data_IF_131094103058
#
_entry.id   IF_131094103058
#
_cell.length_a   1.000
_cell.length_b   1.000
_cell.length_c   1.000
_cell.angle_alpha   90.00
_cell.angle_beta   90.00
_cell.angle_gamma   90.00
#
_symmetry.space_group_name_H-M   'P 1'
#
loop_
_entity.id
_entity.type
_entity.pdbx_description
1 polymer ?
#
# COMPACT_ATOMS: atom_id res chain seq x y z
N UNK A 1 -0.43 26.62 63.31
CA UNK A 1 0.82 25.39 62.80
C UNK A 1 1.11 25.04 61.38
N UNK A 2 0.91 24.99 60.54
CA UNK A 2 0.32 24.34 59.37
C UNK A 2 1.69 23.95 58.51
N UNK A 3 2.75 23.08 58.76
CA UNK A 3 3.45 22.51 57.65
C UNK A 3 3.17 22.29 55.90
N UNK A 4 3.40 23.22 55.07
CA UNK A 4 3.29 23.44 54.03
C UNK A 4 4.48 22.11 53.41
N UNK A 5 3.68 20.96 53.02
CA UNK A 5 5.04 20.17 52.12
C UNK A 5 5.79 20.76 51.58
N UNK A 6 6.84 21.12 51.92
CA UNK A 6 7.95 21.24 50.38
C UNK A 6 8.62 20.42 49.49
N UNK A 7 7.43 18.94 49.63
CA UNK A 7 7.50 18.25 48.83
C UNK A 7 7.17 18.39 46.74
N UNK A 8 5.95 19.42 46.62
CA UNK A 8 5.61 19.63 45.19
C UNK A 8 6.51 20.75 44.62
N UNK A 9 7.86 21.22 45.05
CA UNK A 9 8.23 22.23 44.23
C UNK A 9 8.91 21.76 43.30
N UNK A 10 9.83 20.49 43.51
CA UNK A 10 11.26 19.54 43.29
C UNK A 10 10.57 18.62 42.17
N UNK A 11 9.49 18.43 41.85
CA UNK A 11 8.70 18.10 40.56
C UNK A 11 8.56 18.57 38.78
N UNK A 12 9.03 19.97 38.92
CA UNK A 12 8.40 20.90 38.23
C UNK A 12 9.84 21.71 37.39
N UNK A 13 11.16 20.98 37.90
CA UNK A 13 11.91 21.24 37.63
C UNK A 13 12.58 20.11 36.82
N UNK A 14 12.58 19.87 35.13
CA UNK A 14 13.01 18.66 34.63
C UNK A 14 12.37 18.29 33.56
N UNK A 15 11.55 18.80 32.57
CA UNK A 15 10.69 18.20 31.49
C UNK A 15 11.61 19.17 30.42
N UNK A 16 12.44 19.14 30.43
CA UNK A 16 13.06 19.63 29.00
C UNK A 16 12.45 18.99 28.03
N UNK A 17 11.72 19.22 27.24
CA UNK A 17 11.15 18.95 26.43
C UNK A 17 12.11 18.18 24.73
N UNK A 18 12.09 17.26 24.75
CA UNK A 18 13.11 16.30 24.06
C UNK A 18 12.32 16.69 22.75
N UNK A 19 13.43 17.33 21.99
CA UNK A 19 12.67 17.30 20.44
C UNK A 19 12.13 15.96 20.05
N UNK A 20 10.62 15.85 19.53
CA UNK A 20 10.13 14.84 19.00
C UNK A 20 10.47 14.66 18.19
N UNK A 21 11.15 13.30 17.87
CA UNK A 21 11.65 13.08 16.64
C UNK A 21 10.31 12.33 16.04
N UNK A 22 10.70 12.88 13.83
CA UNK A 22 9.56 12.77 13.32
C UNK A 22 9.11 11.32 13.32
N UNK A 23 7.90 11.41 13.18
CA UNK A 23 7.61 10.05 13.06
C UNK A 23 8.18 9.11 11.89
N UNK A 24 8.71 7.52 12.06
CA UNK A 24 8.97 6.95 11.25
C UNK A 24 8.64 7.13 9.37
N UNK A 25 7.11 7.13 9.69
CA UNK A 25 6.23 7.42 8.26
C UNK A 25 6.49 8.44 7.56
N UNK A 26 7.11 9.55 8.77
CA UNK A 26 7.33 10.74 8.16
C UNK A 26 8.48 11.03 7.24
N UNK A 27 9.52 10.51 7.53
CA UNK A 27 11.28 10.14 7.39
C UNK A 27 10.71 9.46 5.99
N UNK A 28 9.68 8.09 6.74
CA UNK A 28 10.07 6.97 5.18
C UNK A 28 9.58 8.23 3.77
N UNK A 29 8.13 8.71 4.03
CA UNK A 29 7.40 9.54 3.33
C UNK A 29 8.40 10.35 2.45
N UNK A 30 9.12 11.56 3.58
CA UNK A 30 10.07 12.49 2.63
C UNK A 30 11.13 11.82 2.08
N UNK A 31 11.78 10.96 2.26
CA UNK A 31 12.86 9.84 1.21
C UNK A 31 12.06 9.49 0.13
N UNK A 32 10.61 9.05 0.58
CA UNK A 32 10.15 8.24 -0.88
C UNK A 32 9.43 9.82 -2.13
N UNK A 33 9.09 10.80 -1.57
CA UNK A 33 9.13 12.09 -2.09
C UNK A 33 10.61 12.70 -3.25
N UNK A 34 11.56 12.88 -2.45
CA UNK A 34 12.67 13.25 -2.38
C UNK A 34 12.86 12.03 -4.21
N UNK A 35 13.52 10.43 -3.83
CA UNK A 35 13.20 9.62 -4.71
C UNK A 35 12.14 10.05 -5.98
N UNK A 36 11.03 10.21 -5.79
CA UNK A 36 10.05 10.52 -6.58
C UNK A 36 10.81 11.86 -7.67
N UNK A 37 10.91 12.56 -6.39
CA UNK A 37 11.07 13.91 -7.63
C UNK A 37 12.74 13.66 -8.48
N UNK A 38 13.79 12.66 -8.01
CA UNK A 38 14.85 12.50 -8.47
C UNK A 38 14.80 11.28 -10.14
N UNK A 39 13.43 10.51 -9.37
CA UNK A 39 13.16 9.74 -10.65
C UNK A 39 12.74 10.61 -11.78
N UNK A 40 11.83 11.49 -11.67
CA UNK A 40 11.31 12.94 -12.57
C UNK A 40 12.43 13.45 -13.22
N UNK A 41 13.79 13.61 -12.68
CA UNK A 41 14.53 14.29 -13.54
C UNK A 41 15.32 13.17 -14.51
N UNK A 42 15.57 12.21 -14.26
CA UNK A 42 16.13 11.19 -15.27
C UNK A 42 15.70 11.48 -16.88
N UNK A 43 16.30 12.76 -17.45
CA UNK A 43 15.80 12.68 -18.98
C UNK A 43 15.93 11.38 -19.89
N UNK A 44 16.77 10.40 -19.41
CA UNK A 44 17.33 8.85 -20.11
C UNK A 44 16.32 7.80 -19.42
N UNK A 45 15.06 7.40 -20.23
CA UNK A 45 14.51 6.24 -20.17
C UNK A 45 15.47 5.00 -19.86
N UNK A 46 16.43 5.05 -20.35
CA UNK A 46 16.89 3.56 -20.09
C UNK A 46 18.09 3.63 -18.39
N UNK A 47 18.17 4.68 -17.98
CA UNK A 47 18.61 4.93 -16.56
C UNK A 47 17.54 4.60 -15.85
N UNK A 48 16.69 5.56 -16.15
CA UNK A 48 15.30 5.12 -15.28
C UNK A 48 14.90 3.59 -15.08
N UNK A 49 14.69 2.47 -16.35
CA UNK A 49 14.30 1.46 -16.00
C UNK A 49 15.46 0.76 -15.28
N UNK A 50 16.18 1.25 -14.84
CA UNK A 50 16.97 0.32 -14.03
C UNK A 50 16.63 0.50 -11.87
N UNK A 51 15.78 1.23 -12.08
CA UNK A 51 15.71 1.49 -10.73
C UNK A 51 14.14 1.33 -10.21
N UNK A 52 13.05 1.04 -11.27
CA UNK A 52 11.89 0.88 -11.42
C UNK A 52 11.81 -0.65 -10.41
N UNK A 53 12.54 -1.98 -10.86
CA UNK A 53 12.37 -2.68 -10.13
C UNK A 53 12.83 -2.96 -8.47
N UNK A 54 13.26 -1.60 -7.93
CA UNK A 54 12.85 -1.43 -6.35
C UNK A 54 12.25 -0.92 -5.87
N UNK A 55 11.12 -0.44 -6.51
CA UNK A 55 9.71 -0.23 -6.13
C UNK A 55 9.33 -0.62 -5.04
N UNK A 56 8.39 -1.94 -5.46
CA UNK A 56 8.19 -2.86 -4.52
C UNK A 56 8.95 -3.47 -3.47
N UNK A 57 9.93 -3.52 -3.67
CA UNK A 57 11.14 -3.95 -2.64
C UNK A 57 11.15 -2.63 -1.42
N UNK A 58 11.20 -1.14 -1.92
CA UNK A 58 11.33 -0.20 -0.85
C UNK A 58 9.61 -0.50 -0.16
N UNK A 59 8.78 -0.89 -0.56
CA UNK A 59 7.64 -0.59 0.20
C UNK A 59 7.25 -2.05 0.85
N UNK A 60 7.93 -2.94 0.22
CA UNK A 60 7.66 -4.73 1.03
C UNK A 60 8.68 -3.95 2.18
N UNK A 61 9.85 -3.91 1.87
CA UNK A 61 10.94 -3.01 3.34
C UNK A 61 10.02 -2.29 4.44
N UNK A 62 9.44 -1.52 4.30
CA UNK A 62 8.33 -0.50 4.65
C UNK A 62 7.50 -0.90 5.15
N UNK A 63 7.31 -1.98 4.92
CA UNK A 63 6.09 -3.36 5.76
C UNK A 63 6.54 -3.66 6.51
N UNK A 64 7.45 -4.09 6.21
CA UNK A 64 7.97 -4.87 7.10
C UNK A 64 8.59 -4.41 8.10
N UNK A 65 9.51 -3.56 8.29
CA UNK A 65 10.33 -2.99 9.49
C UNK A 65 8.76 -2.29 10.29
N UNK A 66 8.23 -1.76 9.75
CA UNK A 66 6.54 -1.31 10.47
C UNK A 66 6.17 -2.14 11.20
N UNK A 67 5.62 -3.58 10.49
CA UNK A 67 5.15 -4.56 11.25
C UNK A 67 5.95 -4.61 11.98
N UNK A 68 7.41 -5.23 12.51
CA UNK A 68 8.26 -5.90 13.18
C UNK A 68 8.17 -4.47 13.69
N UNK A 69 7.94 -3.20 14.17
CA UNK A 69 8.65 -2.17 15.21
C UNK A 69 7.29 -1.99 15.82
N UNK A 70 5.70 -2.10 15.16
CA UNK A 70 4.72 -1.75 16.03
C UNK A 70 3.78 -2.66 16.64
N UNK A 71 4.42 -3.81 15.94
CA UNK A 71 3.84 -5.19 16.34
C UNK A 71 2.75 -5.36 15.96
N UNK A 72 1.48 -4.91 14.91
CA UNK A 72 -0.11 -4.97 14.97
C UNK A 72 -0.71 -6.11 15.62
N UNK A 73 -1.73 -6.24 16.11
CA UNK A 73 -2.42 -7.49 15.91
C UNK A 73 -2.63 -7.96 15.23
N UNK A 74 -2.59 -7.55 13.77
CA UNK A 74 -2.97 -8.36 12.44
C UNK A 74 -1.51 -8.25 11.37
N UNK A 75 -0.65 -8.65 12.53
CA UNK A 75 1.16 -9.13 11.62
C UNK A 75 1.03 -9.92 10.52
N UNK A 76 0.14 -11.39 10.49
CA UNK A 76 0.20 -12.00 9.55
C UNK A 76 -0.89 -11.16 8.11
N UNK A 77 -1.35 -10.13 8.10
CA UNK A 77 -2.14 -9.39 7.45
C UNK A 77 -0.78 -8.74 6.48
N UNK A 78 -0.66 -8.32 7.47
CA UNK A 78 0.49 -7.15 7.13
C UNK A 78 1.88 -7.97 6.30
N UNK A 79 2.16 -8.92 6.80
CA UNK A 79 3.23 -9.82 6.16
C UNK A 79 3.01 -10.46 4.89
N UNK A 80 1.27 -10.98 4.68
CA UNK A 80 1.35 -11.53 3.40
C UNK A 80 1.43 -10.01 2.28
N UNK A 81 1.15 -8.94 3.11
CA UNK A 81 1.00 -7.94 2.05
C UNK A 81 2.65 -7.85 1.60
N UNK A 82 3.65 -7.73 2.79
CA UNK A 82 4.96 -7.25 2.27
C UNK A 82 5.69 -8.46 1.21
N UNK A 83 5.37 -9.72 1.49
CA UNK A 83 5.63 -11.22 1.15
C UNK A 83 4.96 -10.73 -0.47
N UNK A 84 3.93 -10.75 -0.92
CA UNK A 84 3.36 -10.23 -2.22
C UNK A 84 3.92 -8.97 -3.06
N UNK A 85 4.16 -8.00 -2.27
CA UNK A 85 4.99 -6.94 -2.73
C UNK A 85 6.54 -7.72 -3.09
N UNK A 86 7.41 -8.31 -2.51
CA UNK A 86 8.31 -8.67 -2.68
C UNK A 86 8.29 -9.93 -3.83
N UNK A 87 7.68 -10.79 -3.96
CA UNK A 87 7.43 -11.38 -5.35
C UNK A 87 7.07 -10.16 -6.73
N UNK A 88 6.56 -9.04 -6.29
CA UNK A 88 6.14 -8.05 -7.65
C UNK A 88 7.77 -7.80 -7.83
N UNK A 89 8.81 -7.25 -6.83
CA UNK A 89 10.06 -6.95 -7.20
C UNK A 89 10.92 -7.88 -7.85
N UNK A 90 10.71 -9.48 -7.10
CA UNK A 90 11.59 -10.73 -7.77
C UNK A 90 11.12 -10.83 -9.55
N UNK A 91 9.63 -10.25 -9.49
CA UNK A 91 8.91 -9.86 -10.94
C UNK A 91 9.44 -9.21 -11.68
N UNK A 92 9.80 -7.79 -11.39
CA UNK A 92 10.63 -7.06 -11.39
C UNK A 92 11.73 -7.30 -12.04
N UNK A 93 12.77 -7.96 -11.51
CA UNK A 93 14.16 -8.38 -11.20
C UNK A 93 14.27 -9.24 -12.94
N UNK A 94 12.83 -10.47 -12.74
CA UNK A 94 13.24 -11.16 -13.99
C UNK A 94 12.72 -10.91 -15.16
N UNK A 95 11.92 -9.81 -15.35
CA UNK A 95 12.01 -8.72 -16.45
C UNK A 95 12.74 -7.99 -17.33
N UNK A 96 13.60 -7.54 -16.01
CA UNK A 96 14.65 -6.93 -16.71
C UNK A 96 16.08 -7.82 -17.32
N UNK A 97 16.07 -8.70 -16.33
CA UNK A 97 16.59 -10.36 -17.63
C UNK A 97 16.39 -10.50 -18.62
N UNK A 98 14.98 -10.87 -18.49
CA UNK A 98 14.37 -11.62 -19.72
C UNK A 98 14.61 -10.46 -21.31
N UNK A 99 14.76 -9.77 -21.12
CA UNK A 99 14.80 -8.50 -22.19
C UNK A 99 15.93 -8.65 -23.07
N UNK A 100 16.77 -8.99 -22.09
CA UNK A 100 17.87 -9.48 -22.92
C UNK A 100 17.82 -10.95 -23.51
N UNK A 101 17.07 -12.03 -23.36
CA UNK A 101 17.04 -13.62 -23.68
C UNK A 101 15.90 -13.86 -24.56
N UNK A 102 15.33 -13.08 -25.47
CA UNK A 102 14.17 -13.69 -26.39
C UNK A 102 12.84 -13.86 -25.48
N UNK A 103 11.68 -14.03 -26.44
CA UNK A 103 10.15 -14.46 -25.89
C UNK A 103 10.53 -15.88 -25.37
N UNK A 104 9.94 -16.33 -24.42
CA UNK A 104 9.16 -17.71 -23.97
C UNK A 104 7.24 -17.11 -23.42
N UNK A 105 6.78 -18.60 -24.04
CA UNK A 105 5.34 -18.52 -24.25
C UNK A 105 4.91 -17.81 -22.64
N UNK A 106 5.31 -18.31 -21.40
CA UNK A 106 4.96 -17.48 -20.20
C UNK A 106 6.34 -17.45 -19.26
N UNK A 107 6.43 -16.14 -19.09
CA UNK A 107 7.80 -15.48 -18.51
C UNK A 107 7.72 -15.85 -17.31
N UNK A 108 8.60 -16.56 -16.68
CA UNK A 108 8.94 -16.17 -14.84
C UNK A 108 8.36 -15.10 -13.97
N UNK A 109 8.85 -13.51 -14.66
CA UNK A 109 8.26 -12.52 -14.63
C UNK A 109 6.84 -12.55 -13.71
N UNK A 110 5.97 -12.86 -15.20
CA UNK A 110 4.67 -13.18 -15.27
C UNK A 110 4.29 -14.36 -13.92
N UNK A 111 4.69 -15.31 -13.46
CA UNK A 111 4.41 -15.85 -12.64
C UNK A 111 4.32 -15.57 -10.74
N UNK A 112 5.61 -14.88 -11.43
CA UNK A 112 5.97 -13.97 -9.48
C UNK A 112 4.96 -12.98 -9.43
N UNK A 113 3.98 -11.97 -10.68
CA UNK A 113 3.40 -11.01 -9.77
C UNK A 113 2.01 -11.70 -10.14
N UNK A 114 1.60 -12.47 -11.03
CA UNK A 114 0.44 -13.70 -10.51
C UNK A 114 0.59 -14.34 -8.87
N UNK A 115 1.52 -14.58 -8.69
CA UNK A 115 1.75 -15.30 -7.31
C UNK A 115 1.58 -14.03 -6.05
N UNK A 116 1.90 -13.31 -6.39
CA UNK A 116 2.10 -12.08 -5.68
C UNK A 116 0.29 -11.69 -5.08
N UNK A 117 -0.50 -11.37 -6.47
CA UNK A 117 -1.95 -10.93 -6.12
C UNK A 117 -3.05 -11.83 -4.97
N UNK A 118 -2.80 -13.22 -5.05
CA UNK A 118 -3.26 -13.98 -4.00
C UNK A 118 -2.64 -13.12 -2.38
N UNK A 119 -1.42 -13.14 -2.28
CA UNK A 119 -1.04 -12.81 -1.10
C UNK A 119 -1.31 -11.09 -0.42
N UNK A 120 -1.79 -10.83 -1.55
CA UNK A 120 -2.10 -8.82 -1.67
C UNK A 120 -3.79 -9.41 -1.11
N UNK A 121 -4.55 -9.86 -1.63
CA UNK A 121 -6.10 -9.72 -1.32
C UNK A 121 -5.67 -10.87 -0.01
N UNK A 122 -5.20 -11.71 0.28
CA UNK A 122 -4.99 -12.35 1.40
C UNK A 122 -5.06 -11.48 2.67
N UNK A 123 -3.85 -10.66 2.53
CA UNK A 123 -3.58 -9.66 3.43
C UNK A 123 -4.79 -8.75 3.72
N UNK A 124 -5.32 -7.74 2.62
CA UNK A 124 -6.13 -6.85 2.45
C UNK A 124 -7.96 -7.66 3.00
N UNK A 125 -8.06 -8.66 2.62
CA UNK A 125 -9.25 -9.80 3.65
C UNK A 125 -8.82 -10.06 5.08
N UNK A 126 -7.70 -10.03 5.59
CA UNK A 126 -7.29 -10.18 6.89
C UNK A 126 -7.53 -8.95 7.58
N UNK A 127 -7.12 -7.97 7.07
CA UNK A 127 -7.45 -6.61 7.66
C UNK A 127 -8.34 -6.33 8.05
N UNK A 128 -9.40 -6.86 7.02
CA UNK A 128 -10.99 -6.00 6.78
C UNK A 128 -11.46 -6.74 8.27
N UNK A 129 -11.39 -8.22 7.40
CA UNK A 129 -12.15 -9.15 8.69
C UNK A 129 -12.33 -9.00 10.15
N UNK A 130 -11.25 -8.67 10.57
CA UNK A 130 -11.30 -8.14 12.05
C UNK A 130 -11.42 -6.72 12.36
N UNK A 131 -11.28 -5.87 11.47
CA UNK A 131 -11.91 -4.27 11.88
C UNK A 131 -13.10 -4.07 12.09
N UNK A 132 -13.91 -4.57 12.00
CA UNK A 132 -15.31 -4.38 12.13
C UNK A 132 -15.53 -5.39 13.26
N UNK A 133 -16.78 -4.53 14.02
CA UNK A 133 -18.07 -5.42 14.89
C UNK A 133 -18.46 -6.64 14.50
N UNK A 134 -18.71 -7.18 15.58
CA UNK A 134 -19.29 -9.08 14.98
C UNK A 134 -20.72 -8.83 14.34
N UNK A 135 -21.42 -7.23 14.36
CA UNK A 135 -22.77 -7.74 13.76
C UNK A 135 -22.51 -7.51 12.71
N UNK A 136 -24.00 -7.90 11.84
CA UNK A 136 -24.14 -8.18 10.16
C UNK A 136 -24.22 -6.85 9.95
N UNK A 137 -24.57 -6.04 10.40
CA UNK A 137 -25.28 -4.33 10.15
C UNK A 137 -23.73 -3.84 9.48
N UNK A 138 -22.33 -3.75 10.25
CA UNK A 138 -21.12 -3.31 10.11
C UNK A 138 -20.61 -4.03 8.67
N UNK A 139 -20.77 -5.36 8.65
CA UNK A 139 -20.28 -6.32 7.14
C UNK A 139 -21.07 -5.80 6.58
N UNK A 140 -22.90 -5.65 6.44
CA UNK A 140 -23.52 -5.16 5.07
C UNK A 140 -22.80 -3.53 4.86
N UNK A 141 -22.92 -2.87 5.62
CA UNK A 141 -22.16 -1.14 5.17
C UNK A 141 -20.89 -1.01 4.94
N UNK A 142 -19.90 -2.06 5.21
CA UNK A 142 -18.83 -1.99 4.78
C UNK A 142 -18.98 -2.55 3.17
N UNK A 143 -19.58 -4.06 2.61
CA UNK A 143 -19.49 -4.33 1.75
C UNK A 143 -19.97 -3.16 0.70
N UNK A 144 -21.05 -2.50 1.00
CA UNK A 144 -22.52 -1.50 0.35
C UNK A 144 -21.10 -0.33 0.30
N UNK A 145 -19.95 -0.05 0.79
CA UNK A 145 -19.16 0.78 0.38
C UNK A 145 -18.52 0.76 -0.51
N UNK A 146 -17.58 -0.61 -0.23
CA UNK A 146 -17.00 -1.35 -1.33
C UNK A 146 -17.11 -1.56 -2.64
N UNK A 147 -18.45 -2.30 -2.88
CA UNK A 147 -19.27 -2.48 -3.84
C UNK A 147 -19.57 -0.96 -4.65
N UNK A 148 -19.63 0.02 -4.06
CA UNK A 148 -20.16 1.63 -4.63
C UNK A 148 -18.24 1.75 -4.98
N UNK A 149 -17.70 1.40 -3.95
CA UNK A 149 -16.27 1.94 -4.90
C UNK A 149 -15.69 0.66 -6.55
N UNK A 150 -16.08 -0.29 -6.17
CA UNK A 150 -15.96 -1.46 -6.63
C UNK A 150 -16.57 -1.13 -8.41
N UNK A 151 -17.97 -0.32 -8.50
CA UNK A 151 -18.23 0.21 -9.83
C UNK A 151 -18.08 1.60 -10.54
N UNK A 152 -16.93 2.48 -8.95
CA UNK A 152 -16.77 3.73 -9.58
C UNK A 152 -15.27 3.48 -10.08
N UNK A 153 -14.73 2.36 -9.46
CA UNK A 153 -12.82 1.83 -10.32
C UNK A 153 -13.44 1.04 -11.48
N UNK A 154 -14.24 0.29 -11.54
CA UNK A 154 -14.66 -0.36 -12.65
C UNK A 154 -14.75 0.28 -14.05
N UNK A 155 -15.65 1.86 -14.15
CA UNK A 155 -16.42 2.70 -14.50
C UNK A 155 -14.93 3.54 -15.27
N UNK A 156 -13.87 3.51 -13.98
CA UNK A 156 -12.40 4.37 -14.50
C UNK A 156 -11.74 3.61 -14.70
N UNK A 157 -11.08 2.30 -14.09
CA UNK A 157 -10.26 1.51 -14.47
C UNK A 157 -10.17 0.46 -15.69
N UNK A 158 -11.40 -0.22 -15.20
CA UNK A 158 -11.56 -1.38 -16.45
C UNK A 158 -11.77 -0.94 -17.33
N UNK A 159 -13.34 -0.47 -17.33
CA UNK A 159 -14.45 -0.16 -18.81
C UNK A 159 -13.19 0.73 -19.89
N UNK A 160 -11.76 1.79 -19.99
CA UNK A 160 -11.74 2.17 -20.28
C UNK A 160 -10.04 1.39 -20.90
N UNK A 161 -9.85 0.22 -20.18
CA UNK A 161 -8.76 -0.75 -21.06
C UNK A 161 -9.82 -1.92 -20.99
N UNK A 162 -10.94 -2.17 -20.72
CA UNK A 162 -11.79 -3.67 -21.30
C UNK A 162 -12.22 -3.28 -22.89
N UNK A 163 -12.56 -2.15 -23.16
CA UNK A 163 -12.72 -1.69 -24.89
C UNK A 163 -11.55 -2.20 -25.93
N UNK A 164 -10.35 -2.25 -25.27
CA UNK A 164 -9.21 -2.47 -25.61
C UNK A 164 -9.47 -4.06 -26.75
N UNK A 165 -9.34 -4.51 -27.78
CA UNK A 165 -9.77 -5.60 -28.70
C UNK A 165 -8.74 -6.75 -28.34
N UNK A 166 -7.38 -6.70 -27.57
CA UNK A 166 -6.50 -7.31 -27.84
C UNK A 166 -5.66 -7.47 -26.18
N UNK A 167 -6.30 -7.33 -25.30
CA UNK A 167 -5.99 -7.65 -23.76
C UNK A 167 -5.30 -8.86 -23.32
N UNK A 168 -4.21 -9.45 -22.81
CA UNK A 168 -4.32 -10.53 -22.38
C UNK A 168 -4.94 -10.69 -21.64
N UNK A 169 -5.21 -12.12 -21.16
CA UNK A 169 -6.20 -12.79 -19.89
C UNK A 169 -5.70 -12.27 -18.57
N UNK A 170 -4.42 -12.80 -18.60
CA UNK A 170 -3.36 -12.55 -17.74
C UNK A 170 -3.50 -10.45 -16.85
N UNK A 171 -3.56 -9.89 -18.02
CA UNK A 171 -3.01 -8.49 -17.92
C UNK A 171 -4.89 -7.72 -17.12
N UNK A 172 -6.07 -8.75 -17.47
CA UNK A 172 -7.42 -8.46 -17.05
C UNK A 172 -7.29 -8.61 -15.42
N UNK A 173 -6.91 -9.86 -15.21
CA UNK A 173 -6.53 -10.54 -14.08
C UNK A 173 -5.99 -9.64 -12.67
N UNK A 174 -4.42 -9.04 -13.63
CA UNK A 174 -4.23 -8.19 -12.63
C UNK A 174 -4.87 -7.40 -12.38
N UNK A 175 -5.64 -6.11 -13.23
CA UNK A 175 -6.53 -5.27 -13.05
C UNK A 175 -7.83 -5.05 -12.21
N UNK A 176 -8.42 -6.38 -12.44
CA UNK A 176 -9.05 -6.93 -12.09
C UNK A 176 -9.01 -7.35 -9.95
N UNK A 177 -7.47 -7.40 -10.13
CA UNK A 177 -7.52 -7.85 -8.39
C UNK A 177 -6.80 -6.50 -7.89
N UNK A 178 -6.29 -5.72 -8.98
CA UNK A 178 -6.33 -4.36 -8.21
C UNK A 178 -7.53 -3.36 -7.54
N UNK A 179 -8.20 -3.88 -8.55
CA UNK A 179 -10.04 -3.09 -7.90
C UNK A 179 -10.62 -3.62 -7.21
N UNK A 180 -10.28 -5.20 -7.20
CA UNK A 180 -10.95 -5.81 -6.11
C UNK A 180 -9.98 -5.74 -4.92
N UNK A 181 -8.98 -5.34 -4.49
CA UNK A 181 -8.15 -4.95 -3.09
C UNK A 181 -8.55 -3.73 -3.00
N UNK A 182 -8.79 -2.70 -3.55
CA UNK A 182 -8.82 -1.24 -3.28
C UNK A 182 -9.99 -1.03 -3.00
N UNK A 183 -11.45 -1.52 -3.76
CA UNK A 183 -12.76 -2.09 -3.33
C UNK A 183 -12.67 -3.04 -1.78
N UNK A 184 -11.96 -3.76 -1.65
CA UNK A 184 -12.01 -4.36 -0.05
C UNK A 184 -11.75 -3.32 1.34
N UNK A 185 -10.52 -2.62 0.85
CA UNK A 185 -9.61 -2.16 1.82
C UNK A 185 -10.47 -0.51 1.98
N UNK A 186 -10.97 -0.07 0.92
CA UNK A 186 -12.14 1.38 0.90
C UNK A 186 -12.44 1.66 2.18
N UNK A 187 -13.43 0.95 2.72
CA UNK A 187 -14.63 0.83 4.26
C UNK A 187 -13.25 1.54 5.18
N UNK A 188 -12.42 0.87 5.61
CA UNK A 188 -11.73 1.12 6.42
C UNK A 188 -11.20 2.18 6.64
N UNK A 189 -11.17 3.97 5.83
CA UNK A 189 -10.58 5.47 5.86
C UNK A 189 -12.40 5.55 6.27
N UNK A 190 -13.10 5.22 5.94
CA UNK A 190 -14.69 5.46 5.72
C UNK A 190 -14.90 5.57 7.07
N UNK A 191 -14.92 4.02 7.61
CA UNK A 191 -16.38 3.53 8.64
C UNK A 191 -15.11 4.25 10.12
N UNK A 192 -16.04 5.06 11.16
CA UNK A 192 -15.33 5.36 11.77
C UNK A 192 -14.17 4.70 13.04
N UNK A 193 -15.12 3.45 12.81
CA UNK A 193 -14.69 2.12 14.07
C UNK A 193 -13.12 1.68 13.55
N UNK A 194 -12.82 2.25 11.72
CA UNK A 194 -11.51 1.76 11.49
C UNK A 194 -10.39 2.30 10.79
N UNK A 195 -11.30 3.87 11.05
CA UNK A 195 -10.54 4.87 10.01
C UNK A 195 -9.45 4.80 11.26
N UNK A 196 -8.26 5.34 10.24
CA UNK A 196 -6.76 5.69 10.93
C UNK A 196 -6.10 6.30 9.54
N UNK A 197 -5.26 7.16 9.95
CA UNK A 197 -3.88 7.45 9.07
C UNK A 197 -3.14 6.66 8.20
N UNK A 198 -2.90 5.24 9.03
CA UNK A 198 -2.46 4.05 8.69
C UNK A 198 -3.27 3.31 7.51
N UNK A 199 -4.46 3.50 7.66
CA UNK A 199 -5.92 2.90 6.40
C UNK A 199 -5.87 3.78 5.29
N UNK A 200 -5.52 4.99 5.55
CA UNK A 200 -5.79 5.87 4.87
C UNK A 200 -4.30 5.92 3.40
N UNK A 201 -3.18 5.83 3.89
CA UNK A 201 -2.27 5.86 3.47
C UNK A 201 -2.38 3.96 2.49
N UNK A 202 -2.70 3.09 3.06
CA UNK A 202 -2.87 1.75 2.73
C UNK A 202 -3.97 2.03 1.66
N UNK A 203 -5.32 2.50 1.37
CA UNK A 203 -6.14 2.42 0.54
C UNK A 203 -5.14 3.52 -0.55
N UNK A 204 -5.10 5.17 -0.36
CA UNK A 204 -4.79 5.51 -1.47
C UNK A 204 -3.15 5.17 -2.03
N UNK A 205 -2.46 4.54 -1.34
CA UNK A 205 -1.37 3.44 -2.12
C UNK A 205 -2.18 2.57 -2.78
N UNK A 206 -2.76 1.52 -2.67
CA UNK A 206 -3.14 0.88 -3.30
C UNK A 206 -4.09 1.24 -4.82
N UNK A 207 -4.91 2.44 -4.99
CA UNK A 207 -5.64 2.93 -5.72
C UNK A 207 -4.59 3.34 -6.55
N UNK A 208 -3.50 4.50 -6.06
CA UNK A 208 -2.52 4.80 -6.98
C UNK A 208 -1.18 3.56 -7.63
N UNK A 209 -1.24 2.49 -7.31
CA UNK A 209 -1.15 1.12 -7.74
C UNK A 209 -1.81 0.84 -8.79
N UNK A 210 -2.98 0.66 -8.60
CA UNK A 210 -4.19 0.56 -9.74
C UNK A 210 -4.20 1.18 -10.93
N UNK A 211 -3.92 2.63 -10.49
CA UNK A 211 -4.33 3.64 -11.43
C UNK A 211 -3.10 3.49 -12.22
N UNK A 212 -1.73 3.22 -12.25
CA UNK A 212 -0.75 2.78 -12.47
C UNK A 212 -0.42 1.80 -13.62
N UNK A 213 -1.22 0.57 -12.81
CA UNK A 213 -1.08 -0.75 -13.76
C UNK A 213 -2.19 -0.29 -14.57
N UNK A 214 -3.31 0.36 -14.84
CA UNK A 214 -4.97 0.91 -15.84
C UNK A 214 -4.05 1.49 -16.83
N UNK A 215 -2.88 2.21 -16.34
CA UNK A 215 -2.21 3.23 -17.55
C UNK A 215 -1.27 2.77 -18.06
N UNK A 216 -0.35 1.57 -17.48
CA UNK A 216 0.30 1.04 -18.09
C UNK A 216 -0.16 0.33 -19.49
N UNK A 217 -1.24 -0.39 -18.92
CA UNK A 217 -1.97 -1.34 -19.96
C UNK A 217 -2.74 -0.62 -21.25
N UNK A 218 -3.38 0.70 -20.99
CA UNK A 218 -3.83 1.55 -22.04
C UNK A 218 -2.56 2.17 -22.67
N UNK A 219 -1.26 2.34 -22.36
CA UNK A 219 -0.27 2.58 -23.35
C UNK A 219 0.04 1.67 -23.79
N UNK A 220 0.22 0.51 -23.30
CA UNK A 220 1.03 -0.91 -24.07
C UNK A 220 0.08 -1.60 -25.03
N UNK A 221 -1.10 -1.54 -24.59
CA UNK A 221 -2.10 -2.20 -25.71
C UNK A 221 -3.48 -1.51 -26.04
N UNK A 222 -3.29 -0.05 -25.72
CA UNK A 222 -4.52 0.34 -26.76
C UNK A 222 -3.52 1.30 -27.68
N UNK A 223 -2.20 2.14 -27.50
CA UNK A 223 -1.59 2.90 -28.39
C UNK A 223 -0.69 1.96 -29.26
N UNK A 224 -0.67 0.79 -29.01
CA UNK A 224 0.82 -0.03 -29.42
C UNK A 224 2.07 0.35 -29.36
N UNK A 225 2.27 1.33 -28.14
CA UNK A 225 3.29 1.83 -27.76
C UNK A 225 4.40 1.58 -26.90
N UNK A 226 5.17 0.57 -27.21
CA UNK A 226 6.68 0.19 -26.56
C UNK A 226 7.29 0.97 -26.00
N UNK A 227 6.38 1.18 -24.60
CA UNK A 227 6.76 2.45 -23.46
C UNK A 227 7.45 1.74 -22.29
N UNK A 228 8.73 1.82 -22.54
CA UNK A 228 10.18 2.10 -21.66
C UNK A 228 8.84 2.36 -20.01
N UNK A 229 8.90 1.66 -19.24
CA UNK A 229 8.28 1.69 -17.62
C UNK A 229 7.92 3.22 -17.09
N UNK A 230 8.91 4.06 -17.17
CA UNK A 230 9.36 5.09 -17.06
C UNK A 230 9.27 6.39 -18.06
N UNK A 231 8.71 5.78 -19.18
CA UNK A 231 8.76 7.20 -20.11
C UNK A 231 7.33 7.68 -20.12
N UNK A 232 6.80 6.90 -19.24
CA UNK A 232 5.04 7.90 -18.52
C UNK A 232 5.29 8.02 -17.30
N UNK A 233 6.07 9.38 -17.17
CA UNK A 233 6.46 10.12 -15.77
C UNK A 233 5.70 10.05 -14.49
N UNK A 234 3.96 10.04 -14.99
CA UNK A 234 3.57 9.77 -14.22
C UNK A 234 2.84 8.46 -13.78
N UNK A 235 3.29 7.66 -14.51
CA UNK A 235 2.99 6.27 -14.30
C UNK A 235 4.20 5.94 -12.87
N UNK A 236 4.92 6.05 -13.14
CA UNK A 236 6.48 5.89 -12.58
C UNK A 236 6.16 6.31 -11.02
N UNK A 237 6.13 7.67 -10.89
CA UNK A 237 5.36 8.58 -9.72
C UNK A 237 4.64 7.46 -8.93
N UNK A 238 3.37 7.48 -9.88
CA UNK A 238 2.23 6.68 -9.27
C UNK A 238 2.52 5.55 -8.72
N UNK A 239 2.93 4.55 -9.20
CA UNK A 239 3.62 3.09 -8.60
C UNK A 239 4.49 3.17 -7.31
N UNK A 240 5.75 4.64 -7.25
CA UNK A 240 6.79 4.50 -6.65
C UNK A 240 6.20 5.41 -5.63
N UNK A 241 5.19 6.10 -5.63
CA UNK A 241 3.84 6.59 -4.55
C UNK A 241 2.80 5.73 -4.08
N UNK A 242 2.58 4.91 -4.64
CA UNK A 242 1.66 3.89 -4.01
C UNK A 242 2.59 2.78 -3.23
N UNK A 243 3.66 2.55 -3.45
CA UNK A 243 4.33 1.68 -2.43
C UNK A 243 5.48 2.23 -1.26
N UNK A 244 5.60 3.42 -1.40
CA UNK A 244 5.93 4.29 -0.33
C UNK A 244 4.79 4.52 0.82
N UNK A 245 3.19 5.03 0.01
CA UNK A 245 2.44 4.90 1.35
C UNK A 245 2.18 3.78 1.20
N UNK A 246 2.39 2.40 0.78
CA UNK A 246 2.28 1.47 1.68
C UNK A 246 3.29 0.88 2.64
N UNK A 247 3.87 1.32 2.68
CA UNK A 247 5.33 1.54 3.29
C UNK A 247 4.96 2.24 4.73
N UNK A 248 4.58 3.29 4.33
CA UNK A 248 4.77 4.23 5.26
C UNK A 248 3.27 3.87 6.17
N UNK A 249 2.15 3.14 5.72
CA UNK A 249 0.77 2.94 6.53
C UNK A 249 1.41 1.79 7.58
N UNK A 250 2.22 1.28 7.24
CA UNK A 250 2.32 0.44 8.11
C UNK A 250 3.57 1.06 9.46
N UNK A 251 4.73 1.69 9.09
CA UNK A 251 5.09 2.36 9.87
C UNK A 251 4.41 3.68 10.83
N UNK A 252 3.55 4.27 10.75
CA UNK A 252 2.77 5.09 11.10
C UNK A 252 2.47 4.29 12.34
N UNK A 253 2.03 5.49 13.29
CA UNK A 253 2.03 4.63 14.66
C UNK A 253 0.81 4.60 15.10
N UNK A 254 -0.35 4.45 14.26
CA UNK A 254 -1.68 4.24 14.53
C UNK A 254 -1.49 2.53 13.65
N UNK A 255 -0.83 2.08 13.46
CA UNK A 255 -0.74 0.53 12.70
C UNK A 255 -0.77 -0.11 14.24
N UNK A 256 -0.01 -0.14 14.99
CA UNK A 256 0.25 -1.03 16.02
C UNK A 256 -0.83 -0.60 17.57
N UNK A 257 -1.52 0.71 17.29
CA UNK A 257 -2.29 1.26 18.34
C UNK A 257 -3.49 0.15 18.35
N UNK A 258 -3.63 -0.81 19.60
CA UNK A 258 -5.15 -1.43 19.89
C UNK A 258 -5.72 -0.08 20.63
N UNK A 259 -7.37 0.07 19.83
CA UNK A 259 -8.35 0.48 20.11
C UNK A 259 -8.87 0.34 21.49
N UNK A 260 -8.60 1.66 22.71
CA UNK A 260 -9.26 1.34 23.99
C UNK A 260 -10.32 0.81 24.07
N UNK A 261 -11.35 0.68 23.51
CA UNK A 261 -12.44 -0.54 23.38
C UNK A 261 -12.11 -1.96 24.10
N UNK A 262 -10.95 -2.41 23.70
CA UNK A 262 -10.81 -3.74 24.37
C UNK A 262 -10.03 -3.27 25.69
N UNK A 263 -9.66 -2.64 25.88
CA UNK A 263 -9.33 -2.35 27.79
C UNK A 263 -10.49 -2.44 28.66
N UNK A 264 -11.70 -1.90 28.33
CA UNK A 264 -12.95 -1.65 29.02
C UNK A 264 -13.95 -2.87 28.54
N UNK A 265 -13.79 -4.06 28.11
CA UNK A 265 -13.93 -5.33 28.04
C UNK A 265 -13.30 -6.27 29.43
N UNK A 266 -11.97 -5.76 29.84
CA UNK A 266 -11.33 -6.18 30.55
C UNK A 266 -11.12 -6.72 32.12
N UNK A 267 -12.10 -5.08 32.42
CA UNK A 267 -12.51 -4.90 33.50
C UNK A 267 -13.71 -5.44 34.06
N UNK A 268 -13.08 -7.03 35.09
CA UNK A 268 -14.39 -7.35 35.91
C UNK A 268 -15.04 -6.64 36.17
N UNK A 269 -16.53 -6.61 36.28
CA UNK A 269 -17.53 -5.66 37.07
C UNK A 269 -17.77 -6.39 38.19
#
# INVERSE_FOLDING_TARGET
MGFVSVSTAARAVGQVARPRLPSAAVVYLVLGVIAAIGLASFQDPLTASQWTPLFPLVGSLGILVGALRHQPVKIGAWLSIALGLFLFWIGNAASAGESMAGAEAVRPADLAYAAGYPLLLSGAFRLVRGSRGRDWTDYADGASIGLAGAILLWIVLIDPVGRMHQLPDVAQAVILADVAIVAMLLPLPIVRETRSPSSIFLVVGFALLATADARYALLVYGNGQTVPMIVDTLGGISWLTGFVLLGAAALHPSSGTPRLADRASDEPS
#
